data_IF_101314242433
#
_entry.id   IF_101314242433
#
_cell.length_a   1.000
_cell.length_b   1.000
_cell.length_c   1.000
_cell.angle_alpha   90.00
_cell.angle_beta   90.00
_cell.angle_gamma   90.00
#
_symmetry.space_group_name_H-M   'P 1'
#
loop_
_entity.id
_entity.type
_entity.pdbx_description
1 polymer ?
#
# COMPACT_ATOMS: atom_id res chain seq x y z
N UNK A 1 1.93 -4.65 -27.15
CA UNK A 1 0.90 -5.12 -26.60
C UNK A 1 1.04 -5.17 -25.23
N UNK A 2 1.51 -6.35 -24.68
CA UNK A 2 1.81 -7.01 -23.28
C UNK A 2 1.74 -6.01 -22.18
N UNK A 3 2.68 -4.83 -22.28
CA UNK A 3 2.73 -3.33 -21.47
C UNK A 3 1.78 -2.54 -21.30
N UNK A 4 0.88 -2.19 -22.18
CA UNK A 4 -0.07 -1.30 -22.26
C UNK A 4 -1.18 -2.07 -21.32
N UNK A 5 -1.42 -3.61 -21.54
CA UNK A 5 -2.36 -4.20 -20.75
C UNK A 5 -2.43 -4.12 -19.45
N UNK A 6 -0.50 -4.26 -19.05
CA UNK A 6 -0.60 -4.31 -17.47
C UNK A 6 -0.50 -2.77 -16.72
N UNK A 7 -0.55 -1.68 -17.60
CA UNK A 7 -1.04 -0.51 -17.30
C UNK A 7 -1.86 -0.20 -17.11
N UNK A 8 -2.70 -0.26 -18.59
CA UNK A 8 -4.42 -0.09 -18.31
C UNK A 8 -5.14 -1.53 -16.98
N UNK A 9 -4.15 -2.16 -16.53
CA UNK A 9 -5.05 -2.95 -15.39
C UNK A 9 -4.59 -2.13 -14.51
N UNK A 10 -3.89 -1.86 -13.86
CA UNK A 10 -2.98 -0.97 -12.95
C UNK A 10 -3.79 0.33 -12.39
N UNK A 11 -4.20 0.83 -13.60
CA UNK A 11 -5.19 1.97 -13.57
C UNK A 11 -6.29 1.46 -13.28
N UNK A 12 -7.09 0.62 -13.83
CA UNK A 12 -8.29 0.01 -13.57
C UNK A 12 -8.47 -0.46 -12.37
N UNK A 13 -7.36 -1.23 -11.94
CA UNK A 13 -7.57 -1.65 -10.13
C UNK A 13 -7.07 -0.26 -9.67
N UNK A 14 -6.03 0.49 -9.41
CA UNK A 14 -6.41 1.92 -8.70
C UNK A 14 -7.83 2.57 -8.74
N UNK A 15 -8.24 2.38 -9.78
CA UNK A 15 -9.89 3.19 -9.91
C UNK A 15 -10.89 2.51 -9.24
N UNK A 16 -11.24 1.73 -9.46
CA UNK A 16 -11.97 0.51 -8.30
C UNK A 16 -11.77 0.57 -6.91
N UNK A 17 -10.99 1.27 -6.41
CA UNK A 17 -10.79 1.55 -4.78
C UNK A 17 -11.68 3.11 -4.39
N UNK A 18 -12.00 3.85 -5.58
CA UNK A 18 -12.57 5.27 -5.19
C UNK A 18 -14.19 5.23 -5.06
N UNK A 19 -14.05 4.41 -3.75
CA UNK A 19 -15.97 4.38 -3.70
C UNK A 19 -15.94 4.95 -2.19
N UNK A 20 -16.51 6.55 -2.16
CA UNK A 20 -17.37 7.25 -1.29
C UNK A 20 -17.54 8.24 -1.70
N UNK A 21 -19.38 8.79 -2.44
CA UNK A 21 -19.38 10.05 -2.80
C UNK A 21 -20.30 10.84 -1.69
N UNK A 22 -19.95 12.08 -1.80
CA UNK A 22 -20.57 13.05 -1.00
C UNK A 22 -21.21 14.49 -2.15
N UNK A 23 -22.23 14.29 -2.34
CA UNK A 23 -23.35 15.01 -2.86
C UNK A 23 -23.32 16.80 -1.77
N UNK A 24 -23.33 17.70 -2.28
CA UNK A 24 -23.69 18.72 -1.72
C UNK A 24 -25.01 19.42 -2.78
N UNK A 25 -26.19 19.67 -2.01
CA UNK A 25 -27.30 19.86 -2.86
C UNK A 25 -27.11 21.92 -2.56
N UNK A 26 -27.68 22.07 -3.73
CA UNK A 26 -27.88 23.74 -3.81
C UNK A 26 -28.85 24.22 -2.31
N UNK A 27 -29.67 23.45 -1.83
CA UNK A 27 -30.05 23.73 -0.62
C UNK A 27 -28.79 23.91 0.86
N UNK A 28 -27.58 23.29 0.64
CA UNK A 28 -26.91 23.17 1.84
C UNK A 28 -26.92 21.74 2.39
N UNK A 29 -27.70 20.75 1.88
CA UNK A 29 -27.25 19.64 2.60
C UNK A 29 -26.38 18.65 2.08
N UNK A 30 -25.93 17.91 2.50
CA UNK A 30 -25.10 16.86 2.08
C UNK A 30 -25.35 15.48 2.52
N UNK A 31 -25.29 14.60 1.29
CA UNK A 31 -25.60 13.43 1.21
C UNK A 31 -24.42 12.47 0.86
N UNK A 32 -23.81 11.52 2.11
CA UNK A 32 -22.63 10.89 1.57
C UNK A 32 -23.24 9.34 1.52
N UNK A 33 -22.77 8.80 0.66
CA UNK A 33 -22.86 7.03 0.12
C UNK A 33 -22.21 6.46 -1.24
N UNK A 34 -22.75 5.51 -1.84
CA UNK A 34 -22.23 5.35 -3.13
C UNK A 34 -22.79 5.62 -4.26
N UNK A 35 -22.90 6.04 -5.30
CA UNK A 35 -22.60 6.09 -6.57
C UNK A 35 -23.24 4.48 -7.19
N UNK A 36 -24.80 4.75 -7.30
CA UNK A 36 -24.77 3.42 -8.37
C UNK A 36 -24.70 4.01 -10.08
N UNK A 37 -24.56 3.41 -10.43
CA UNK A 37 -24.30 3.45 -12.22
C UNK A 37 -25.74 3.78 -12.61
N UNK A 38 -26.04 5.16 -12.88
CA UNK A 38 -27.24 5.38 -13.82
C UNK A 38 -26.90 5.31 -14.79
N UNK A 39 -27.42 5.63 -16.35
CA UNK A 39 -27.70 5.74 -17.53
C UNK A 39 -27.70 6.99 -17.89
N UNK A 40 -25.95 7.55 -18.28
CA UNK A 40 -25.34 9.08 -18.86
C UNK A 40 -27.03 9.80 -19.07
N UNK A 41 -28.15 9.86 -19.24
CA UNK A 41 -29.27 10.23 -20.15
C UNK A 41 -30.26 10.96 -19.38
N UNK A 42 -30.01 10.05 -17.77
CA UNK A 42 -30.78 10.25 -16.73
C UNK A 42 -30.25 11.69 -15.79
N UNK A 43 -31.63 12.15 -15.65
CA UNK A 43 -31.87 13.96 -15.17
C UNK A 43 -31.00 13.76 -13.46
N UNK A 44 -30.98 12.53 -13.10
CA UNK A 44 -30.75 11.73 -11.42
C UNK A 44 -29.65 11.09 -11.04
N UNK A 45 -29.19 11.39 -10.16
CA UNK A 45 -27.85 10.24 -9.70
C UNK A 45 -28.94 9.44 -8.60
N UNK A 46 -28.23 8.55 -8.39
CA UNK A 46 -28.94 7.47 -7.50
C UNK A 46 -27.74 7.24 -6.37
N UNK A 47 -27.62 7.57 -4.76
CA UNK A 47 -26.66 6.91 -4.14
C UNK A 47 -27.31 6.17 -3.16
N UNK A 48 -26.91 5.40 -2.99
CA UNK A 48 -27.16 4.07 -1.46
C UNK A 48 -26.47 4.84 -0.15
N UNK A 49 -27.07 5.44 1.03
CA UNK A 49 -26.65 5.50 1.81
C UNK A 49 -27.23 4.82 3.04
N UNK A 50 -26.89 4.30 4.10
CA UNK A 50 -27.17 3.52 4.84
C UNK A 50 -27.93 2.20 4.56
N UNK A 51 -27.93 1.91 3.38
CA UNK A 51 -28.75 1.04 2.72
C UNK A 51 -30.01 1.54 2.15
N UNK A 52 -29.75 2.37 1.64
CA UNK A 52 -31.62 3.10 0.87
C UNK A 52 -31.13 3.61 0.19
N UNK A 53 -31.54 3.87 -1.15
CA UNK A 53 -31.28 4.44 -2.67
C UNK A 53 -31.40 5.56 -2.39
N UNK A 54 -31.38 6.79 -2.53
CA UNK A 54 -31.75 8.12 -2.92
C UNK A 54 -31.45 8.78 -3.81
N UNK A 55 -32.55 8.92 -4.51
CA UNK A 55 -32.86 9.48 -5.35
C UNK A 55 -32.64 11.43 -5.95
N UNK A 56 -31.33 11.79 -6.24
CA UNK A 56 -30.59 13.17 -6.73
C UNK A 56 -30.81 14.03 -7.95
N UNK A 57 -31.93 14.98 -8.19
CA UNK A 57 -31.70 15.42 -9.91
C UNK A 57 -30.30 16.17 -9.38
N UNK A 58 -29.67 15.96 -10.30
CA UNK A 58 -28.91 16.53 -11.16
C UNK A 58 -28.90 18.40 -11.16
N UNK A 59 -29.80 18.89 -11.25
CA UNK A 59 -30.60 20.24 -11.30
C UNK A 59 -29.93 20.94 -9.78
N UNK A 60 -30.39 20.08 -8.56
CA UNK A 60 -30.16 20.46 -7.11
C UNK A 60 -28.57 20.11 -6.98
N UNK A 61 -27.78 19.39 -7.63
CA UNK A 61 -26.17 19.43 -6.91
C UNK A 61 -25.71 20.63 -7.47
N UNK A 62 -24.44 20.94 -5.98
CA UNK A 62 -24.15 22.08 -6.41
C UNK A 62 -22.99 21.09 -6.58
N UNK A 63 -22.07 20.59 -5.76
CA UNK A 63 -20.91 19.81 -5.84
C UNK A 63 -20.92 18.26 -5.68
N UNK A 64 -19.82 17.56 -6.11
CA UNK A 64 -20.32 16.49 -5.79
C UNK A 64 -18.56 16.14 -5.70
N UNK A 65 -18.34 15.34 -4.59
CA UNK A 65 -17.19 14.69 -4.16
C UNK A 65 -16.61 13.66 -3.93
N UNK A 66 -15.63 12.86 -4.85
CA UNK A 66 -15.41 11.73 -4.53
C UNK A 66 -14.37 11.27 -3.40
N UNK A 67 -14.88 10.68 -2.45
CA UNK A 67 -14.15 10.76 -0.66
C UNK A 67 -13.74 9.03 -0.74
N UNK A 68 -12.64 9.09 0.40
CA UNK A 68 -12.36 7.37 0.52
C UNK A 68 -13.49 7.30 1.80
N UNK A 69 -14.35 6.26 1.88
CA UNK A 69 -14.99 5.70 3.04
C UNK A 69 -13.60 5.09 4.08
N UNK A 70 -14.54 6.20 5.62
CA UNK A 70 -13.69 6.26 6.29
C UNK A 70 -14.61 6.19 7.92
N UNK A 71 -14.08 5.62 9.01
CA UNK A 71 -15.28 5.66 10.08
C UNK A 71 -15.04 7.12 10.83
N UNK A 72 -16.22 7.79 11.49
CA UNK A 72 -16.29 9.01 12.33
C UNK A 72 -14.87 9.07 13.23
N UNK A 73 -14.71 9.96 13.24
CA UNK A 73 -13.52 10.32 14.76
C UNK A 73 -13.30 11.70 14.66
N UNK A 74 -12.86 11.46 16.26
CA UNK A 74 -12.46 12.63 16.87
C UNK A 74 -10.90 12.49 17.56
N UNK A 75 -10.75 13.46 17.52
CA UNK A 75 -8.96 14.02 17.74
C UNK A 75 -8.94 14.70 19.01
N UNK A 76 -8.30 14.29 20.32
CA UNK A 76 -7.96 15.36 20.99
C UNK A 76 -6.32 15.63 21.10
N UNK A 77 -5.86 16.78 20.63
CA UNK A 77 -4.44 16.95 20.47
C UNK A 77 -3.93 17.82 21.65
N UNK A 78 -2.37 16.89 22.15
CA UNK A 78 -2.09 17.88 23.19
C UNK A 78 -1.61 19.02 23.33
N UNK A 79 -1.59 19.43 22.21
CA UNK A 79 -1.21 21.01 21.76
C UNK A 79 -2.69 22.21 22.41
N UNK A 80 -3.88 21.78 21.86
CA UNK A 80 -5.06 21.85 21.63
C UNK A 80 -6.21 21.78 22.57
N UNK A 81 -6.82 22.70 23.47
CA UNK A 81 -7.49 22.56 24.74
C UNK A 81 -8.63 21.33 23.92
N UNK A 82 -9.22 21.93 22.77
CA UNK A 82 -10.73 21.34 22.07
C UNK A 82 -10.22 20.39 21.34
N UNK A 83 -11.21 19.09 21.42
CA UNK A 83 -11.48 18.32 20.51
C UNK A 83 -11.91 18.02 19.27
N UNK A 84 -11.05 18.20 18.13
CA UNK A 84 -11.53 18.43 16.80
C UNK A 84 -12.43 16.81 16.43
N UNK A 85 -13.70 17.15 16.16
CA UNK A 85 -14.48 16.03 15.96
C UNK A 85 -15.01 16.31 14.01
N UNK A 86 -15.87 15.62 13.71
CA UNK A 86 -15.72 15.34 12.13
C UNK A 86 -14.86 15.16 11.40
N UNK A 87 -13.91 14.27 11.88
CA UNK A 87 -13.00 13.73 10.99
C UNK A 87 -13.47 12.44 10.57
N UNK A 88 -12.38 11.96 9.43
CA UNK A 88 -12.28 10.82 8.81
C UNK A 88 -11.15 9.84 8.76
N UNK A 89 -11.80 8.48 10.03
CA UNK A 89 -10.31 7.53 10.15
C UNK A 89 -10.18 7.02 8.91
N UNK A 90 -9.34 7.18 8.06
CA UNK A 90 -8.87 6.19 6.77
C UNK A 90 -8.27 4.72 7.23
N UNK A 91 -6.94 4.51 8.06
CA UNK A 91 -6.30 3.91 8.65
C UNK A 91 -5.14 4.53 9.53
N UNK A 92 -4.96 3.47 10.12
CA UNK A 92 -4.11 3.52 11.63
C UNK A 92 -3.58 2.55 11.81
N UNK A 93 -2.39 2.54 12.40
CA UNK A 93 -0.93 1.67 12.31
C UNK A 93 -0.36 1.62 13.92
N UNK A 94 0.61 1.21 14.67
CA UNK A 94 1.04 1.16 16.25
C UNK A 94 1.37 2.93 16.07
N UNK A 95 1.47 3.73 15.47
CA UNK A 95 2.48 4.88 15.61
C UNK A 95 1.82 6.16 14.74
N UNK A 96 0.74 6.04 13.85
CA UNK A 96 0.43 6.71 13.04
C UNK A 96 -1.36 6.38 12.77
N UNK A 97 -1.85 8.03 12.96
CA UNK A 97 -3.32 7.93 12.56
C UNK A 97 -3.44 8.81 11.44
N UNK A 98 -4.27 8.04 10.29
CA UNK A 98 -4.31 8.73 9.10
C UNK A 98 -6.07 9.18 8.84
N UNK A 99 -5.94 10.68 8.42
CA UNK A 99 -7.61 10.64 8.69
C UNK A 99 -7.30 11.89 7.47
N UNK A 100 -8.88 12.16 7.38
CA UNK A 100 -9.80 13.20 6.35
C UNK A 100 -10.02 14.66 7.21
N UNK A 101 -9.17 16.22 7.00
CA UNK A 101 -10.24 16.89 7.41
C UNK A 101 -11.22 17.74 7.17
N UNK A 102 -12.15 18.22 7.72
CA UNK A 102 -13.00 19.00 7.33
C UNK A 102 -13.01 19.99 6.52
N UNK A 103 -11.97 19.74 5.61
CA UNK A 103 -11.32 20.57 4.33
C UNK A 103 -11.20 19.28 2.92
N UNK A 104 -11.21 18.08 3.22
CA UNK A 104 -11.04 16.97 2.69
C UNK A 104 -9.92 16.72 2.17
N UNK A 105 -8.98 17.20 3.17
CA UNK A 105 -7.52 17.13 3.26
C UNK A 105 -6.85 15.67 3.48
N UNK A 106 -5.81 14.61 3.43
CA UNK A 106 -5.68 13.82 3.69
C UNK A 106 -4.29 14.27 4.80
N UNK A 107 -4.17 14.02 6.18
CA UNK A 107 -3.71 13.93 6.98
C UNK A 107 -3.03 12.67 7.91
N UNK A 108 -1.67 13.14 8.29
CA UNK A 108 -1.66 12.20 9.36
C UNK A 108 -0.81 12.76 10.37
N UNK A 109 -1.21 12.08 11.55
CA UNK A 109 -0.46 12.54 13.03
C UNK A 109 0.05 11.30 13.68
N UNK A 110 1.28 11.57 14.49
CA UNK A 110 1.38 10.49 15.41
C UNK A 110 0.72 10.38 16.46
N UNK A 111 0.17 9.10 17.33
CA UNK A 111 -0.27 8.97 18.38
C UNK A 111 0.93 9.70 19.53
N UNK A 112 1.59 9.92 19.01
CA UNK A 112 2.99 10.99 19.92
C UNK A 112 2.33 12.27 20.43
N UNK A 113 1.27 12.98 19.71
CA UNK A 113 1.26 14.18 19.55
C UNK A 113 -0.09 14.23 20.03
N UNK A 114 -1.04 13.01 20.21
CA UNK A 114 -2.26 12.88 20.86
C UNK A 114 -2.48 12.44 21.89
N UNK A 115 -3.42 13.49 22.35
CA UNK A 115 -3.65 12.40 23.82
C UNK A 115 -4.41 11.93 23.77
N UNK A 116 -5.96 11.73 22.88
CA UNK A 116 -6.66 10.49 22.92
C UNK A 116 -7.16 10.87 21.36
N UNK A 117 -7.78 9.22 21.57
CA UNK A 117 -9.04 9.32 20.35
C UNK A 117 -10.13 8.52 20.40
N UNK A 118 -11.05 9.34 19.23
CA UNK A 118 -12.58 8.76 19.99
C UNK A 118 -13.02 8.04 17.89
N UNK A 119 -13.09 7.02 17.99
CA UNK A 119 -14.10 5.92 16.91
C UNK A 119 -14.97 5.91 17.16
N UNK A 120 -16.00 6.35 16.29
CA UNK A 120 -17.11 5.75 16.36
C UNK A 120 -17.76 4.62 15.37
N UNK A 121 -18.72 3.58 15.26
CA UNK A 121 -19.25 2.92 14.56
C UNK A 121 -17.71 2.41 14.04
N UNK A 122 -16.85 1.71 14.16
CA UNK A 122 -15.49 1.21 13.87
C UNK A 122 -15.80 0.09 12.88
N UNK A 123 -15.40 0.22 11.60
CA UNK A 123 -15.62 -0.75 10.63
C UNK A 123 -14.83 -1.85 11.18
N UNK A 124 -15.43 -3.04 10.47
CA UNK A 124 -14.28 -4.29 10.48
C UNK A 124 -12.62 -4.35 10.35
N UNK A 125 -12.51 -3.13 9.03
CA UNK A 125 -11.10 -2.89 8.39
C UNK A 125 -10.45 -2.02 9.66
N UNK A 126 -10.78 -0.93 10.76
CA UNK A 126 -10.16 -0.25 11.65
C UNK A 126 -10.18 -1.73 12.95
N UNK A 127 -11.03 -2.05 13.45
CA UNK A 127 -11.03 -3.71 14.15
C UNK A 127 -9.72 -4.19 13.79
N UNK A 128 -9.74 -4.64 12.41
CA UNK A 128 -8.41 -5.57 12.29
C UNK A 128 -7.05 -4.91 12.26
N UNK A 129 -7.13 -3.38 12.09
CA UNK A 129 -6.07 -2.84 12.24
C UNK A 129 -5.99 -2.46 13.63
N UNK A 130 -6.80 -2.62 14.58
CA UNK A 130 -6.43 -2.06 15.71
C UNK A 130 -6.14 -3.54 16.51
N UNK A 131 -6.67 -4.64 15.85
CA UNK A 131 -5.98 -5.82 16.77
C UNK A 131 -4.41 -6.01 16.48
N UNK A 132 -3.85 -5.62 15.27
CA UNK A 132 -2.34 -5.74 15.26
C UNK A 132 -1.49 -4.25 16.00
N UNK A 133 -2.36 -3.22 16.54
CA UNK A 133 -1.72 -2.59 17.32
C UNK A 133 -1.66 -3.15 19.05
N UNK A 134 -1.94 -4.66 19.69
CA UNK A 134 -2.24 -4.34 20.64
C UNK A 134 -2.69 -3.59 21.89
N UNK A 135 -3.27 -2.19 21.53
CA UNK A 135 -3.80 -1.24 22.25
C UNK A 135 -4.64 -1.56 23.29
N UNK A 136 -4.58 -1.24 24.32
CA UNK A 136 -5.61 -1.46 25.44
C UNK A 136 -6.25 -0.26 25.09
N UNK A 137 -7.55 -0.92 24.24
CA UNK A 137 -8.75 0.25 24.01
C UNK A 137 -9.98 0.05 24.77
N UNK A 138 -10.31 1.58 25.10
CA UNK A 138 -11.82 1.29 25.94
C UNK A 138 -13.20 0.80 24.82
N UNK A 139 -13.58 -0.04 24.92
CA UNK A 139 -14.56 -0.76 24.10
C UNK A 139 -15.63 -0.31 24.87
N UNK A 140 -16.67 0.49 24.43
CA UNK A 140 -17.99 0.70 24.88
C UNK A 140 -19.17 0.44 23.94
N UNK A 141 -19.82 -0.29 24.72
CA UNK A 141 -20.88 -0.62 24.11
C UNK A 141 -21.85 -0.10 24.07
N UNK A 142 -23.49 0.07 23.05
CA UNK A 142 -24.53 0.84 23.06
C UNK A 142 -25.19 0.10 24.28
N UNK A 143 -25.35 -0.97 25.13
CA UNK A 143 -25.78 -0.83 26.74
C UNK A 143 -24.75 0.09 27.83
N UNK A 144 -23.72 1.06 27.16
CA UNK A 144 -22.85 1.09 28.44
C UNK A 144 -21.98 0.68 28.66
N UNK A 145 -21.76 -0.67 28.89
CA UNK A 145 -20.92 -1.32 28.97
C UNK A 145 -19.43 -0.66 28.25
N UNK A 146 -18.70 -1.07 29.54
CA UNK A 146 -17.25 -1.02 28.88
C UNK A 146 -16.14 -1.31 29.42
N UNK A 147 -15.44 -2.16 28.13
CA UNK A 147 -14.24 -2.84 28.38
C UNK A 147 -12.93 -2.45 28.16
N UNK A 148 -12.06 -2.24 29.09
CA UNK A 148 -10.43 -1.73 28.56
C UNK A 148 -9.81 -3.21 28.28
N UNK A 149 -9.39 -3.05 26.82
CA UNK A 149 -8.74 -4.54 26.48
C UNK A 149 -7.90 -4.40 25.16
N UNK A 150 -6.96 -4.72 25.04
CA UNK A 150 -6.46 -5.33 23.48
C UNK A 150 -7.58 -6.22 22.58
N UNK A 151 -7.99 -5.65 21.40
CA UNK A 151 -8.55 -6.22 20.63
C UNK A 151 -7.56 -8.16 20.14
N UNK A 152 -7.73 -8.91 20.50
CA UNK A 152 -6.56 -10.15 19.99
C UNK A 152 -7.00 -10.63 18.70
N UNK A 153 -7.92 -10.73 18.24
CA UNK A 153 -8.55 -11.25 16.64
C UNK A 153 -10.24 -10.39 16.43
N UNK A 154 -10.30 -10.62 14.98
CA UNK A 154 -11.99 -9.41 14.36
C UNK A 154 -11.94 -11.13 13.49
N UNK A 155 -12.90 -11.94 13.50
CA UNK A 155 -13.76 -13.04 12.96
C UNK A 155 -15.14 -12.96 12.97
N UNK A 156 -15.91 -12.59 11.65
CA UNK A 156 -16.91 -12.49 11.27
C UNK A 156 -17.56 -10.95 12.00
N UNK A 157 -18.59 -11.88 12.78
CA UNK A 157 -19.47 -10.21 13.18
C UNK A 157 -18.49 -9.56 14.51
N UNK A 158 -17.73 -10.49 15.24
CA UNK A 158 -17.26 -10.74 16.46
C UNK A 158 -15.60 -10.03 16.62
N UNK A 159 -15.74 -9.62 17.65
CA UNK A 159 -14.28 -8.83 18.48
C UNK A 159 -14.16 -10.47 19.43
N UNK A 160 -12.53 -10.43 19.47
CA UNK A 160 -12.45 -11.21 20.89
C UNK A 160 -11.24 -10.08 21.39
N UNK A 161 -11.85 -10.07 22.75
CA UNK A 161 -11.38 -9.24 23.36
C UNK A 161 -10.15 -10.21 24.86
N UNK A 162 -9.04 -10.61 25.69
CA UNK A 162 -8.86 -10.82 26.48
C UNK A 162 -7.87 -9.97 27.37
N UNK A 163 -8.16 -9.73 28.50
CA UNK A 163 -7.79 -8.53 29.82
C UNK A 163 -6.35 -9.65 30.19
N UNK A 164 -6.55 -10.53 30.33
CA UNK A 164 -5.14 -11.78 30.93
C UNK A 164 -5.04 -12.88 30.38
N UNK A 165 -3.75 -13.34 29.60
CA UNK A 165 -3.57 -14.86 29.51
C UNK A 165 -4.41 -15.88 29.84
N UNK A 166 -4.87 -16.15 31.05
CA UNK A 166 -5.29 -17.09 31.98
C UNK A 166 -7.11 -16.58 31.98
N UNK A 167 -7.46 -15.86 31.37
CA UNK A 167 -9.17 -15.72 31.66
C UNK A 167 -9.48 -16.14 30.02
N UNK A 168 -10.70 -16.60 30.09
CA UNK A 168 -11.40 -17.13 28.90
C UNK A 168 -11.85 -15.84 27.80
N UNK A 169 -11.51 -15.77 26.73
CA UNK A 169 -11.86 -14.84 25.95
C UNK A 169 -13.31 -14.19 25.91
N UNK A 170 -13.31 -13.14 26.44
CA UNK A 170 -14.78 -11.87 25.72
C UNK A 170 -15.21 -11.97 24.45
N UNK A 171 -16.28 -12.64 24.20
CA UNK A 171 -16.42 -12.31 22.65
C UNK A 171 -17.64 -11.35 22.39
N UNK A 172 -17.39 -10.42 22.03
CA UNK A 172 -18.24 -8.77 21.21
C UNK A 172 -18.87 -9.32 20.01
N UNK A 173 -20.28 -9.16 19.85
CA UNK A 173 -20.69 -8.84 18.70
C UNK A 173 -20.18 -7.25 17.82
N UNK A 174 -19.73 -6.88 17.22
CA UNK A 174 -19.87 -5.59 16.10
C UNK A 174 -20.72 -4.73 16.02
N UNK A 175 -22.02 -5.36 15.63
CA UNK A 175 -23.06 -4.42 15.76
C UNK A 175 -22.93 -3.48 17.55
N UNK A 176 -22.94 -4.24 18.57
CA UNK A 176 -22.99 -4.05 19.73
C UNK A 176 -21.89 -2.56 20.32
N UNK A 177 -21.13 -2.44 19.84
CA UNK A 177 -19.71 -1.14 19.76
C UNK A 177 -20.50 -0.13 19.55
N UNK A 178 -20.50 1.03 20.33
CA UNK A 178 -21.14 1.89 20.14
C UNK A 178 -19.77 3.25 19.46
N UNK A 179 -18.56 2.99 20.09
CA UNK A 179 -17.71 3.82 20.07
C UNK A 179 -16.50 3.13 20.60
N UNK A 180 -14.99 3.38 20.39
CA UNK A 180 -13.86 2.83 20.54
C UNK A 180 -13.15 4.35 21.07
N UNK A 181 -12.52 4.53 22.30
CA UNK A 181 -11.41 5.44 23.00
C UNK A 181 -10.27 5.02 22.90
N UNK A 182 -9.31 5.36 22.76
CA UNK A 182 -7.94 5.59 23.10
C UNK A 182 -7.21 6.23 23.59
N UNK A 183 -6.89 6.27 24.74
CA UNK A 183 -5.80 7.09 25.59
C UNK A 183 -4.58 6.99 25.62
N UNK A 184 -3.68 7.99 24.87
CA UNK A 184 -1.80 7.82 25.39
C UNK A 184 -1.13 7.43 26.18
N UNK A 185 -1.75 8.17 27.53
CA UNK A 185 -1.62 8.53 28.78
C UNK A 185 -1.12 7.53 29.51
N UNK A 186 -1.78 6.23 29.09
CA UNK A 186 -1.48 4.94 29.86
C UNK A 186 0.19 4.62 29.77
N UNK A 187 1.03 4.13 30.80
CA UNK A 187 2.34 4.13 30.78
C UNK A 187 2.72 2.94 30.09
N UNK A 188 3.71 2.76 29.12
CA UNK A 188 3.77 2.33 28.14
C UNK A 188 4.95 1.21 28.79
N UNK A 189 4.17 0.14 29.31
CA UNK A 189 4.37 -1.59 29.31
C UNK A 189 4.65 -2.06 28.00
N UNK A 190 5.63 -2.06 27.88
CA UNK A 190 6.05 -2.89 26.55
C UNK A 190 5.57 -2.73 25.43
N UNK A 191 5.53 -1.69 25.10
CA UNK A 191 5.84 -1.29 23.40
C UNK A 191 6.92 -1.86 22.38
N UNK A 192 7.09 -2.69 21.64
CA UNK A 192 8.36 -3.33 21.44
C UNK A 192 9.30 -2.60 20.63
N UNK A 193 10.70 -2.21 21.70
CA UNK A 193 11.26 -1.26 20.86
C UNK A 193 11.70 -0.96 19.83
N UNK A 194 10.85 0.70 19.13
CA UNK A 194 11.09 1.21 18.09
C UNK A 194 12.18 0.66 17.21
N UNK A 195 12.11 -0.17 16.16
CA UNK A 195 13.28 -0.07 15.36
C UNK A 195 12.66 1.35 15.23
N UNK A 196 13.67 2.41 15.52
CA UNK A 196 13.94 4.01 14.94
C UNK A 196 13.61 3.75 13.17
N UNK A 197 12.66 4.32 12.83
CA UNK A 197 13.04 4.61 11.09
C UNK A 197 14.23 5.27 11.07
N UNK A 198 15.41 4.53 10.70
CA UNK A 198 16.80 5.13 10.42
C UNK A 198 16.69 6.07 9.55
N UNK A 199 16.93 7.48 9.65
CA UNK A 199 17.33 8.55 8.81
C UNK A 199 17.64 7.89 7.12
N UNK A 200 16.97 8.57 6.53
CA UNK A 200 17.57 8.35 5.24
C UNK A 200 19.01 8.40 4.99
N UNK A 201 19.76 7.61 4.63
CA UNK A 201 21.37 8.20 4.07
C UNK A 201 21.54 8.12 2.75
N UNK A 202 22.74 9.20 2.24
CA UNK A 202 22.98 8.25 0.79
C UNK A 202 23.23 7.07 0.34
N UNK A 203 23.44 6.04 1.37
CA UNK A 203 24.06 4.89 0.81
C UNK A 203 22.76 4.20 0.77
N UNK A 204 21.87 4.79 0.95
CA UNK A 204 20.32 3.48 1.03
C UNK A 204 20.17 4.44 -0.39
N UNK A 205 20.54 5.16 -1.35
CA UNK A 205 20.23 5.65 -2.56
C UNK A 205 20.92 4.75 -3.64
N UNK A 206 22.53 5.04 -3.24
CA UNK A 206 23.35 4.46 -4.00
C UNK A 206 23.63 2.62 -4.14
N UNK A 207 22.78 1.82 -2.91
CA UNK A 207 23.18 0.76 -3.05
C UNK A 207 21.33 0.23 -2.83
N UNK A 208 20.83 0.21 -3.95
CA UNK A 208 20.04 -1.03 -4.10
C UNK A 208 19.48 -1.57 -3.48
N UNK A 209 18.14 -1.74 -2.78
CA UNK A 209 18.34 -2.88 -1.57
C UNK A 209 18.84 -2.96 -0.07
N UNK A 210 20.22 -1.89 0.16
CA UNK A 210 20.71 -1.85 1.62
C UNK A 210 19.53 -1.41 2.59
N UNK A 211 18.75 -0.25 2.27
CA UNK A 211 17.68 0.30 3.20
C UNK A 211 16.84 -1.01 3.32
N UNK A 212 16.29 -1.69 2.63
CA UNK A 212 15.44 -2.73 3.15
C UNK A 212 16.12 -3.49 3.96
N UNK A 213 17.19 -4.01 3.75
CA UNK A 213 18.12 -4.93 4.56
C UNK A 213 17.99 -4.07 5.93
N UNK A 214 18.04 -2.88 6.07
CA UNK A 214 18.25 -2.00 7.47
C UNK A 214 17.05 -1.98 8.17
N UNK A 215 15.64 -2.04 7.35
CA UNK A 215 14.61 -2.54 7.83
C UNK A 215 13.90 -3.50 8.57
N UNK A 216 14.81 -4.50 8.37
CA UNK A 216 14.81 -5.89 8.21
C UNK A 216 14.21 -7.10 7.69
N UNK A 217 14.54 -6.66 6.47
CA UNK A 217 13.67 -7.34 5.25
C UNK A 217 14.87 -7.88 4.69
N UNK A 218 15.86 -8.76 5.10
CA UNK A 218 17.47 -9.31 4.77
C UNK A 218 17.66 -10.28 3.93
N UNK A 219 16.06 -10.67 3.41
CA UNK A 219 16.19 -11.79 2.09
C UNK A 219 16.06 -11.13 0.84
N UNK A 220 14.90 -9.66 0.77
CA UNK A 220 14.56 -9.05 -0.25
C UNK A 220 15.31 -8.10 -0.40
N UNK A 221 15.98 -7.52 0.77
CA UNK A 221 17.53 -6.35 0.80
C UNK A 221 18.66 -7.45 -0.04
N UNK A 222 19.27 -8.60 0.11
CA UNK A 222 19.99 -9.06 -0.19
C UNK A 222 19.95 -9.31 -1.91
N UNK A 223 18.56 -10.14 -2.01
CA UNK A 223 18.42 -10.38 -3.03
C UNK A 223 17.87 -8.87 -4.34
N UNK A 224 17.82 -8.43 -3.65
CA UNK A 224 17.70 -6.98 -4.79
C UNK A 224 19.48 -6.27 -4.89
N UNK A 225 19.95 -6.03 -3.99
CA UNK A 225 21.96 -6.13 -3.88
C UNK A 225 22.51 -7.06 -4.86
N UNK A 226 21.88 -7.99 -5.18
CA UNK A 226 22.55 -8.88 -5.87
C UNK A 226 22.62 -8.78 -6.86
N UNK A 227 20.69 -8.27 -7.60
CA UNK A 227 20.38 -8.51 -8.83
C UNK A 227 20.91 -6.93 -9.43
N UNK A 228 21.22 -5.89 -8.49
CA UNK A 228 21.89 -4.88 -8.81
C UNK A 228 23.69 -5.23 -9.17
N UNK A 229 24.14 -5.80 -8.41
CA UNK A 229 25.64 -6.22 -8.62
C UNK A 229 25.69 -7.38 -9.72
N UNK A 230 24.51 -8.33 -10.22
CA UNK A 230 24.71 -8.87 -11.56
C UNK A 230 24.43 -8.25 -12.65
N UNK A 231 23.34 -6.98 -12.67
CA UNK A 231 23.11 -6.56 -13.59
C UNK A 231 24.23 -5.24 -13.80
N UNK A 232 24.85 -4.60 -12.95
CA UNK A 232 26.11 -3.60 -13.12
C UNK A 232 27.44 -4.91 -13.64
N UNK A 233 28.10 -5.93 -13.43
CA UNK A 233 28.87 -6.88 -13.61
C UNK A 233 28.41 -7.20 -15.07
N UNK A 234 27.39 -7.43 -15.34
CA UNK A 234 27.09 -7.91 -16.88
C UNK A 234 27.30 -7.16 -17.99
N UNK A 235 26.58 -5.34 -17.21
CA UNK A 235 27.21 -4.31 -18.30
C UNK A 235 28.27 -3.80 -18.12
N UNK A 236 28.83 -4.25 -17.58
CA UNK A 236 30.27 -3.80 -17.90
C UNK A 236 30.95 -5.41 -18.73
N UNK A 237 30.87 -6.04 -18.33
CA UNK A 237 31.29 -7.55 -18.86
C UNK A 237 30.78 -7.43 -20.22
N UNK A 238 29.67 -7.44 -20.54
CA UNK A 238 28.95 -7.39 -22.18
C UNK A 238 29.83 -5.61 -22.84
N UNK A 239 29.76 -5.15 -22.38
CA UNK A 239 30.87 -3.73 -22.71
C UNK A 239 31.68 -3.64 -22.62
N UNK A 240 32.72 -4.30 -22.38
CA UNK A 240 34.40 -5.27 -22.81
C UNK A 240 34.18 -5.66 -23.84
N UNK A 241 33.32 -6.56 -23.93
CA UNK A 241 33.13 -7.66 -24.97
C UNK A 241 32.70 -6.73 -26.27
N UNK A 242 31.80 -5.84 -25.99
CA UNK A 242 31.33 -5.21 -27.44
C UNK A 242 32.44 -4.57 -28.00
N UNK A 243 33.34 -3.63 -27.19
CA UNK A 243 34.43 -2.64 -27.55
C UNK A 243 35.66 -3.97 -28.17
N UNK A 244 35.66 -4.99 -27.66
CA UNK A 244 36.63 -6.21 -28.23
C UNK A 244 36.24 -6.77 -29.63
N UNK A 245 35.34 -7.04 -29.53
CA UNK A 245 33.86 -7.30 -30.67
C UNK A 245 34.13 -6.07 -31.67
N UNK A 246 34.21 -4.97 -31.63
CA UNK A 246 33.91 -3.82 -32.30
C UNK A 246 35.21 -4.27 -33.33
N UNK A 247 35.21 -4.29 -34.79
CA UNK A 247 36.08 -4.32 -35.20
C UNK A 247 37.14 -3.59 -35.70
N UNK A 248 38.57 -4.33 -35.96
CA UNK A 248 39.70 -3.48 -36.59
C UNK A 248 39.36 -3.09 -37.74
N UNK A 249 39.75 -1.60 -38.08
CA UNK A 249 40.04 -1.20 -39.78
C UNK A 249 39.44 -2.13 -40.48
N UNK A 250 38.30 -1.46 -41.10
CA UNK A 250 38.37 -2.35 -42.19
C UNK A 250 39.71 -3.15 -43.30
N UNK A 251 39.58 -4.50 -43.73
CA UNK A 251 40.42 -5.06 -44.18
C UNK A 251 40.05 -3.94 -45.73
N UNK A 252 41.66 -3.58 -46.24
CA UNK A 252 41.95 -2.91 -47.04
C UNK A 252 42.43 -3.93 -48.63
N UNK A 253 42.09 -4.10 -49.12
CA UNK A 253 42.92 -5.53 -49.92
C UNK A 253 42.87 -4.89 -51.32
N UNK A 254 44.38 -4.13 -51.39
CA UNK A 254 44.76 -3.14 -52.88
C UNK A 254 44.62 -4.13 -54.07
N UNK A 255 44.16 -4.07 -55.16
CA UNK A 255 44.27 -4.47 -56.52
C UNK A 255 45.09 -4.15 -57.60
N UNK A 256 45.61 -5.07 -58.39
CA UNK A 256 46.37 -4.39 -59.31
C UNK A 256 46.56 -3.28 -60.32
N UNK A 257 44.78 -2.89 -60.39
CA UNK A 257 44.59 -1.65 -61.47
C UNK A 257 44.34 -0.30 -60.61
N UNK A 258 45.18 -0.53 -58.94
CA UNK A 258 44.86 0.40 -58.15
C UNK A 258 43.92 1.26 -57.22
N UNK A 259 42.48 -0.08 -57.86
CA UNK A 259 40.97 0.45 -56.98
C UNK A 259 41.51 -0.76 -55.60
N UNK A 260 40.81 -0.41 -54.75
CA UNK A 260 41.01 -0.67 -53.21
C UNK A 260 39.63 -1.69 -52.54
N UNK A 261 39.95 -2.66 -52.83
CA UNK A 261 38.19 -3.81 -52.04
C UNK A 261 38.53 -3.39 -50.94
N UNK A 262 37.44 -2.76 -49.85
CA UNK A 262 37.05 -2.72 -48.38
C UNK A 262 36.12 -4.55 -48.62
N UNK A 263 36.42 -5.05 -47.28
CA UNK A 263 35.53 -5.85 -46.51
C UNK A 263 35.55 -4.97 -45.25
N UNK A 264 34.01 -5.27 -44.93
CA UNK A 264 33.03 -5.27 -44.11
C UNK A 264 33.10 -6.29 -42.84
N UNK A 265 34.10 -6.33 -41.95
CA UNK A 265 34.26 -7.27 -40.86
C UNK A 265 32.50 -7.57 -40.15
N UNK A 266 31.69 -9.02 -40.42
CA UNK A 266 30.55 -9.21 -39.92
C UNK A 266 30.39 -8.53 -38.45
N UNK A 267 29.75 -7.67 -38.34
CA UNK A 267 28.90 -6.78 -37.18
C UNK A 267 28.26 -7.58 -36.51
N UNK A 268 28.26 -8.34 -36.26
CA UNK A 268 27.35 -9.70 -36.15
C UNK A 268 27.60 -9.58 -33.77
N UNK A 269 28.51 -10.00 -33.87
CA UNK A 269 28.78 -10.12 -32.43
C UNK A 269 29.25 -8.59 -31.61
N UNK A 270 29.36 -7.48 -32.25
CA UNK A 270 29.48 -6.34 -31.59
C UNK A 270 28.11 -5.85 -31.56
N UNK A 271 26.93 -6.08 -32.58
CA UNK A 271 25.59 -5.50 -31.94
C UNK A 271 24.93 -6.64 -31.29
N UNK A 272 25.28 -7.80 -30.84
CA UNK A 272 24.93 -9.00 -29.72
C UNK A 272 25.34 -7.92 -28.68
N UNK A 273 26.58 -8.03 -28.55
CA UNK A 273 27.04 -7.61 -26.96
C UNK A 273 26.26 -6.00 -26.45
N UNK A 274 26.57 -5.33 -27.80
CA UNK A 274 25.67 -3.92 -27.53
C UNK A 274 24.15 -4.20 -27.16
N UNK A 275 23.83 -4.88 -27.65
CA UNK A 275 22.35 -5.09 -27.18
C UNK A 275 22.33 -5.95 -25.95
N UNK A 276 22.88 -6.27 -25.54
CA UNK A 276 22.63 -7.36 -23.94
C UNK A 276 23.53 -6.28 -23.32
N UNK A 277 24.51 -5.62 -23.26
CA UNK A 277 24.63 -4.36 -22.57
C UNK A 277 23.69 -3.25 -22.27
N UNK A 278 23.19 -2.84 -23.74
CA UNK A 278 21.85 -2.03 -22.99
C UNK A 278 20.69 -2.74 -22.26
N UNK A 279 20.65 -3.86 -22.27
CA UNK A 279 19.52 -4.79 -21.33
C UNK A 279 19.88 -4.66 -20.38
N UNK A 280 21.27 -4.81 -19.83
CA UNK A 280 21.67 -4.85 -18.32
C UNK A 280 21.50 -3.41 -17.79
N UNK A 281 22.20 -2.20 -18.65
CA UNK A 281 22.05 -0.96 -18.11
C UNK A 281 20.39 -0.47 -17.84
N UNK A 282 19.64 -0.95 -19.04
CA UNK A 282 17.93 -0.88 -18.59
C UNK A 282 17.89 -1.26 -17.47
N UNK A 283 18.31 -2.88 -17.66
CA UNK A 283 17.35 -3.47 -16.32
C UNK A 283 18.14 -3.33 -14.35
N UNK A 284 19.32 -2.29 -14.62
CA UNK A 284 20.05 -1.70 -13.48
C UNK A 284 19.04 -0.33 -13.37
N UNK A 285 19.39 0.37 -14.62
CA UNK A 285 18.12 1.26 -14.23
C UNK A 285 16.88 1.13 -13.35
N UNK A 286 16.28 0.35 -14.11
CA UNK A 286 14.93 0.14 -13.44
C UNK A 286 15.49 -0.33 -11.70
N UNK A 287 16.49 -1.22 -11.38
CA UNK A 287 16.82 -1.59 -9.90
C UNK A 287 17.02 0.01 -8.93
N UNK A 288 17.13 0.59 -9.66
CA UNK A 288 17.35 2.12 -9.11
C UNK A 288 16.30 2.66 -9.17
N UNK A 289 15.43 3.04 -10.04
CA UNK A 289 14.00 3.57 -10.01
C UNK A 289 13.20 3.03 -8.75
N UNK A 290 13.54 1.59 -9.08
CA UNK A 290 12.48 1.02 -8.02
C UNK A 290 12.55 0.80 -6.10
N UNK A 291 14.38 1.02 -5.91
CA UNK A 291 15.03 1.63 -5.17
C UNK A 291 14.47 3.16 -4.53
N UNK A 292 14.57 3.58 -5.50
CA UNK A 292 14.42 5.21 -4.90
C UNK A 292 12.81 5.23 -4.94
N UNK A 293 12.13 4.79 -5.85
CA UNK A 293 10.43 4.37 -5.12
C UNK A 293 9.99 4.21 -3.82
N UNK A 294 10.61 2.77 -3.49
CA UNK A 294 10.58 2.52 -1.91
C UNK A 294 11.47 3.42 -1.18
N UNK A 295 11.87 4.04 -1.14
CA UNK A 295 13.08 4.96 -0.09
C UNK A 295 11.62 6.30 -0.15
N UNK A 296 11.44 7.03 -1.44
CA UNK A 296 10.29 8.21 -1.28
C UNK A 296 9.13 7.94 -0.58
N UNK A 297 8.82 6.50 -1.16
CA UNK A 297 6.89 6.58 -0.60
C UNK A 297 6.75 4.89 0.27
N UNK A 298 6.92 5.55 1.37
CA UNK A 298 6.93 4.50 2.97
C UNK A 298 5.05 3.84 2.29
N UNK A 299 4.30 4.07 1.72
CA UNK A 299 3.27 3.27 1.38
C UNK A 299 3.48 2.30 0.66
N UNK A 300 4.65 2.26 -0.79
CA UNK A 300 4.84 1.43 -1.55
C UNK A 300 5.74 0.24 -0.59
N UNK A 301 6.60 1.01 0.07
CA UNK A 301 7.51 -0.24 0.76
C UNK A 301 6.46 -0.85 2.01
N UNK A 302 5.39 -1.00 2.49
CA UNK A 302 4.41 -1.32 3.30
C UNK A 302 3.57 -2.21 2.16
N UNK A 303 3.34 -2.04 1.18
CA UNK A 303 2.87 -2.74 0.25
C UNK A 303 3.40 -3.82 -0.54
N UNK A 304 4.42 -3.80 -0.70
CA UNK A 304 5.35 -4.74 -1.78
C UNK A 304 5.81 -5.62 -0.38
N UNK A 305 6.48 -5.28 1.24
CA UNK A 305 6.91 -5.98 2.59
C UNK A 305 5.82 -6.26 3.27
N UNK A 306 4.46 -6.24 2.95
CA UNK A 306 3.54 -6.88 4.11
C UNK A 306 4.28 -8.10 4.32
N UNK A 307 4.94 -8.45 5.57
CA UNK A 307 5.12 -9.23 6.25
C UNK A 307 4.16 -9.21 7.29
N UNK A 308 3.74 -11.47 7.03
CA UNK A 308 3.09 -12.14 7.95
C UNK A 308 4.43 -12.21 9.05
N UNK A 309 3.78 -12.62 10.84
CA UNK A 309 4.64 -12.11 11.76
C UNK A 309 5.01 -13.83 11.40
N UNK A 310 6.58 -13.89 11.43
CA UNK A 310 7.45 -15.18 11.69
C UNK A 310 7.47 -15.13 12.56
N UNK A 311 6.75 -15.73 13.60
CA UNK A 311 7.11 -16.25 14.90
C UNK A 311 8.75 -17.01 14.89
N UNK A 312 9.22 -16.34 15.45
CA UNK A 312 10.61 -17.87 15.78
C UNK A 312 10.48 -18.47 16.97
N UNK A 313 9.87 -19.40 17.32
CA UNK A 313 9.97 -20.53 18.25
C UNK A 313 9.03 -21.74 18.05
N UNK A 314 8.73 -22.80 17.39
CA UNK A 314 8.16 -23.30 17.35
C UNK A 314 8.18 -24.36 16.35
N UNK A 315 8.65 -26.29 16.83
CA UNK A 315 9.48 -27.15 15.72
C UNK A 315 8.56 -27.80 15.09
N UNK A 316 8.33 -27.88 14.16
CA UNK A 316 7.44 -28.94 13.08
C UNK A 316 6.19 -29.01 13.64
N UNK A 317 5.84 -28.58 11.95
CA UNK A 317 5.09 -29.82 11.26
C UNK A 317 4.96 -29.67 9.80
N UNK A 318 5.49 -30.67 9.34
CA UNK A 318 5.67 -31.28 7.62
C UNK A 318 3.60 -30.92 7.42
N UNK A 319 3.96 -30.52 6.15
CA UNK A 319 3.10 -30.95 5.32
C UNK A 319 1.21 -30.47 4.99
N UNK A 320 1.26 -30.46 3.67
CA UNK A 320 -0.43 -30.35 3.11
C UNK A 320 -0.83 -29.34 3.17
N UNK A 321 -1.05 -28.20 2.46
CA UNK A 321 -2.36 -27.67 1.43
C UNK A 321 -1.77 -27.32 0.09
N UNK A 322 -1.44 -27.21 -0.78
CA UNK A 322 -1.87 -27.74 -1.95
C UNK A 322 -3.12 -26.69 -2.26
N UNK A 323 -2.55 -25.92 -3.29
CA UNK A 323 -3.73 -25.70 -4.10
C UNK A 323 -4.92 -25.39 -4.33
N UNK A 324 -5.75 -24.52 -4.13
CA UNK A 324 -6.80 -23.59 -4.26
C UNK A 324 -7.29 -23.50 -5.49
N UNK A 325 -7.06 -23.65 -6.55
CA UNK A 325 -7.97 -23.75 -8.19
C UNK A 325 -9.35 -23.00 -8.11
N UNK A 326 -9.43 -21.55 -8.65
CA UNK A 326 -10.81 -20.92 -8.21
C UNK A 326 -10.93 -21.24 -9.88
N UNK A 327 -11.76 -22.32 -9.96
CA UNK A 327 -12.58 -21.99 -11.31
C UNK A 327 -13.66 -21.19 -11.23
N UNK A 328 -14.01 -20.36 -12.06
CA UNK A 328 -15.06 -19.40 -12.28
C UNK A 328 -15.98 -20.22 -13.67
N UNK A 329 -17.05 -20.55 -13.42
CA UNK A 329 -17.44 -20.55 -14.69
C UNK A 329 -18.68 -19.35 -14.79
N UNK A 330 -18.58 -19.01 -16.07
CA UNK A 330 -19.29 -17.38 -16.68
C UNK A 330 -20.41 -18.65 -17.32
N UNK A 331 -21.60 -17.90 -16.92
CA UNK A 331 -22.61 -18.16 -17.67
C UNK A 331 -23.33 -17.08 -18.38
N UNK A 332 -23.02 -16.78 -19.27
CA UNK A 332 -23.97 -15.90 -19.94
C UNK A 332 -25.50 -16.03 -20.22
N UNK A 333 -26.30 -15.75 -20.29
CA UNK A 333 -27.51 -15.48 -21.00
C UNK A 333 -27.95 -14.23 -21.76
N UNK A 334 -28.24 -14.41 -23.18
CA UNK A 334 -28.86 -13.43 -23.75
C UNK A 334 -29.89 -12.57 -23.55
#
# INVERSE_FOLDING_TARGET
>A
MRKILIYSLLFIFLTTQLQAHRVILKSGEQISGDLKETEGTSDHIIITTEGEDVKIFKKDIAELFFEEAGNHLCIHFKEEPESKCNLKLIRLNVNTLYYIDENNRYRRISFKDLESIRIEEPSTKILEQLSKTRFRIQIVSKDKKEILSPIQSVKDETITVQNEPDVTPTLIPKEEIAFLFYKTTEEKKDLPKEKEIQPITILDYLIPGYYIKNQGHTKSGFTLMGLTALFAAGSIYEYIEAKNAQGKSPLLVPQSDGSVLWAEQSSGEFNKHKNLNQLFLISLACTYLFNTVLLTFPATFSFFFQEVPVNPAGPNLHSIEKDQKIEMKININF
#
